data_IF_620549169549
#
_entry.id   IF_620549169549
#
_cell.length_a   1.000
_cell.length_b   1.000
_cell.length_c   1.000
_cell.angle_alpha   90.00
_cell.angle_beta   90.00
_cell.angle_gamma   90.00
#
_symmetry.space_group_name_H-M   'P 1'
#
loop_
_entity.id
_entity.type
_entity.pdbx_description
1 polymer ?
#
# COMPACT_ATOMS: atom_id res chain seq x y z
N UNK A 1 -27.57 -1.30 -2.30
CA UNK A 1 -27.14 -2.15 -1.91
C UNK A 1 -25.98 -1.83 -0.92
N UNK A 2 -25.70 -3.07 0.20
CA UNK A 2 -25.05 -2.73 1.47
C UNK A 2 -23.37 -2.94 0.43
N UNK A 3 -22.25 -2.02 0.93
CA UNK A 3 -21.18 -2.19 0.34
C UNK A 3 -19.83 -2.74 1.45
N UNK A 4 -19.37 -3.39 1.42
CA UNK A 4 -18.22 -3.84 2.03
C UNK A 4 -17.37 -2.82 2.29
N UNK A 5 -16.32 -3.06 3.48
CA UNK A 5 -15.35 -1.68 3.92
C UNK A 5 -14.22 -1.97 3.07
N UNK A 6 -13.92 -2.40 2.07
CA UNK A 6 -12.93 -2.49 0.86
C UNK A 6 -13.49 -1.33 -0.04
N UNK A 7 -15.02 -2.00 -0.57
CA UNK A 7 -15.38 -0.88 -1.13
C UNK A 7 -15.92 0.83 -1.05
N UNK A 8 -16.02 0.81 0.04
CA UNK A 8 -16.75 2.36 0.50
C UNK A 8 -15.00 2.47 0.82
N UNK A 9 -14.16 2.51 1.46
CA UNK A 9 -12.55 2.95 1.22
C UNK A 9 -11.92 3.41 0.02
N UNK A 10 -12.19 2.08 -0.83
CA UNK A 10 -11.82 2.69 -2.29
C UNK A 10 -12.62 3.55 -2.89
N UNK A 11 -14.31 3.53 -2.92
CA UNK A 11 -14.63 4.62 -3.73
C UNK A 11 -14.17 6.12 -2.98
N UNK A 12 -14.26 6.01 -1.39
CA UNK A 12 -14.11 7.38 -1.36
C UNK A 12 -12.43 7.90 -1.60
N UNK A 13 -11.62 7.58 -1.93
CA UNK A 13 -10.45 7.86 -2.40
C UNK A 13 -10.36 7.88 -3.51
N UNK A 14 -11.55 7.17 -4.77
CA UNK A 14 -11.08 7.01 -6.19
C UNK A 14 -11.29 8.34 -6.22
N UNK A 15 -10.29 9.33 -7.53
CA UNK A 15 -10.44 10.76 -7.95
C UNK A 15 -11.29 10.44 -9.20
N UNK A 16 -10.61 9.75 -9.70
CA UNK A 16 -11.04 9.60 -11.32
C UNK A 16 -11.18 8.24 -11.67
N UNK A 17 -11.96 7.74 -12.41
CA UNK A 17 -11.82 6.08 -13.12
C UNK A 17 -11.66 6.28 -14.30
N UNK A 18 -10.87 5.96 -15.02
CA UNK A 18 -10.23 5.26 -16.60
C UNK A 18 -10.03 3.85 -17.26
N UNK A 19 -11.38 3.61 -17.88
CA UNK A 19 -11.07 1.88 -18.01
C UNK A 19 -11.08 1.30 -17.19
N UNK A 20 -10.38 0.55 -17.00
CA UNK A 20 -10.45 -0.50 -15.67
C UNK A 20 -10.04 -0.41 -14.86
N UNK A 21 -9.07 0.65 -14.91
CA UNK A 21 -8.36 1.60 -13.28
C UNK A 21 -8.90 2.93 -12.55
N UNK A 22 -8.48 2.91 -11.64
CA UNK A 22 -8.99 4.05 -10.62
C UNK A 22 -8.00 4.92 -10.06
N UNK A 23 -7.76 6.22 -10.39
CA UNK A 23 -6.71 6.92 -10.11
C UNK A 23 -7.14 7.27 -8.54
N UNK A 24 -6.60 6.42 -7.72
CA UNK A 24 -6.55 6.06 -5.90
C UNK A 24 -5.95 7.50 -5.47
N UNK A 25 -6.03 8.44 -4.52
CA UNK A 25 -5.69 8.91 -3.52
C UNK A 25 -4.72 8.44 -2.46
N UNK A 26 -3.92 9.01 -1.78
CA UNK A 26 -3.01 8.23 -1.12
C UNK A 26 -2.93 9.06 0.85
N UNK A 27 -3.32 8.77 1.50
CA UNK A 27 -3.28 9.06 2.76
C UNK A 27 -2.40 9.15 3.09
N UNK A 28 -1.32 8.01 2.79
CA UNK A 28 0.11 7.86 3.67
C UNK A 28 0.95 6.95 2.53
N UNK A 29 2.02 7.97 2.32
CA UNK A 29 3.19 7.13 1.71
C UNK A 29 4.30 6.72 2.77
N UNK A 30 5.05 5.74 2.58
CA UNK A 30 6.05 4.87 3.79
C UNK A 30 7.07 4.61 2.49
N UNK A 31 8.56 4.92 3.23
CA UNK A 31 9.61 5.29 2.47
C UNK A 31 10.56 4.26 3.32
N UNK A 32 11.21 3.07 2.71
CA UNK A 32 12.28 2.61 3.42
C UNK A 32 13.58 2.68 2.61
N UNK A 33 14.60 2.06 3.33
CA UNK A 33 15.44 2.60 2.77
C UNK A 33 16.39 1.38 1.96
N UNK A 34 15.65 0.23 1.32
CA UNK A 34 15.74 -0.53 0.54
C UNK A 34 15.64 -0.15 -0.84
N UNK A 35 14.13 0.23 -0.82
CA UNK A 35 13.77 -0.02 -2.19
C UNK A 35 13.37 1.55 -3.11
N UNK A 36 13.16 2.93 -1.64
CA UNK A 36 12.86 3.87 -2.13
C UNK A 36 13.97 4.75 -2.71
N UNK A 37 15.09 4.70 -2.57
CA UNK A 37 15.97 5.34 -3.16
C UNK A 37 16.11 5.87 -4.91
N UNK A 38 15.60 4.58 -5.45
CA UNK A 38 15.51 5.06 -7.25
C UNK A 38 14.58 5.91 -7.24
N UNK A 39 13.51 6.44 -6.27
CA UNK A 39 12.16 7.03 -6.89
C UNK A 39 12.97 8.26 -6.30
N UNK A 40 14.02 8.57 -5.96
CA UNK A 40 14.35 10.28 -5.79
C UNK A 40 15.16 11.12 -7.16
N UNK A 41 16.18 9.36 -7.60
CA UNK A 41 16.54 9.56 -8.86
C UNK A 41 15.59 9.57 -10.06
N UNK A 42 14.64 9.44 -9.89
CA UNK A 42 13.10 9.25 -10.65
C UNK A 42 12.61 11.00 -10.69
N UNK A 43 12.54 11.41 -9.72
CA UNK A 43 11.94 12.62 -9.35
C UNK A 43 12.71 13.63 -9.82
N UNK A 44 13.97 13.88 -9.59
CA UNK A 44 15.13 14.48 -10.17
C UNK A 44 15.14 14.43 -11.62
N UNK A 45 14.91 13.28 -12.08
CA UNK A 45 15.22 12.73 -13.49
C UNK A 45 14.12 14.30 -14.64
N UNK A 46 12.82 13.92 -13.66
CA UNK A 46 11.55 14.25 -14.50
C UNK A 46 11.20 15.89 -13.64
N UNK A 47 12.45 16.56 -12.81
CA UNK A 47 12.27 17.67 -12.49
C UNK A 47 10.55 17.71 -11.69
N UNK A 48 10.44 16.51 -10.91
CA UNK A 48 9.34 16.67 -10.14
C UNK A 48 9.97 17.08 -8.45
N UNK A 49 9.03 17.25 -7.33
CA UNK A 49 9.23 17.23 -6.26
C UNK A 49 8.21 16.29 -5.61
N UNK A 50 8.44 16.04 -3.75
CA UNK A 50 7.42 15.33 -3.18
C UNK A 50 5.91 16.42 -2.86
N UNK A 51 5.28 16.09 -3.07
CA UNK A 51 3.74 16.52 -3.28
C UNK A 51 3.67 16.79 -1.84
N UNK A 52 3.60 16.26 -0.83
CA UNK A 52 2.95 16.05 0.25
C UNK A 52 4.36 15.41 1.17
N UNK A 53 5.03 16.16 1.83
CA UNK A 53 5.61 16.05 2.67
C UNK A 53 4.97 15.24 4.35
N UNK A 54 4.27 15.90 4.72
CA UNK A 54 3.01 15.62 5.78
C UNK A 54 2.97 13.90 5.73
N UNK A 55 2.28 13.59 4.69
CA UNK A 55 1.38 12.37 4.31
C UNK A 55 2.90 11.37 4.04
N UNK A 56 4.06 11.83 3.80
CA UNK A 56 5.34 10.98 3.65
C UNK A 56 6.03 10.56 4.81
N UNK A 57 6.13 8.77 5.35
CA UNK A 57 7.06 8.86 6.42
C UNK A 57 7.63 8.00 5.86
N UNK A 58 9.20 8.46 6.44
CA UNK A 58 10.12 7.14 5.60
C UNK A 58 11.04 6.97 7.63
N UNK A 59 11.27 5.21 6.78
CA UNK A 59 11.98 4.28 8.30
C UNK A 59 13.03 3.91 7.90
N UNK A 60 13.84 3.82 8.92
CA UNK A 60 15.04 2.48 8.36
C UNK A 60 14.99 1.89 9.51
N UNK A 61 14.94 0.47 8.50
CA UNK A 61 14.64 -1.06 8.75
C UNK A 61 15.20 -2.17 8.31
N UNK A 62 15.37 -1.84 6.76
CA UNK A 62 15.84 -3.15 6.33
C UNK A 62 17.42 -3.66 6.06
N UNK A 63 17.95 -2.62 6.17
CA UNK A 63 19.51 -2.56 5.84
C UNK A 63 20.36 -2.37 7.13
N UNK A 64 20.12 -2.59 8.20
CA UNK A 64 20.64 -2.52 9.71
C UNK A 64 20.72 -3.76 10.49
N UNK A 65 22.10 -3.47 11.11
CA UNK A 65 22.26 -4.94 11.56
C UNK A 65 21.09 -5.12 13.08
N UNK A 66 20.77 -6.11 13.37
CA UNK A 66 20.02 -6.75 14.10
C UNK A 66 21.00 -6.19 15.41
N UNK A 67 22.32 -6.31 15.52
CA UNK A 67 22.79 -6.39 17.16
C UNK A 67 22.18 -4.92 17.99
N UNK A 68 22.06 -4.86 19.28
CA UNK A 68 22.07 -4.30 20.25
C UNK A 68 22.78 -3.05 20.22
N UNK A 69 22.48 -1.68 20.46
CA UNK A 69 23.47 -0.50 20.22
C UNK A 69 23.73 -0.45 18.73
N UNK A 70 22.76 -1.05 17.85
CA UNK A 70 23.22 -0.86 16.07
C UNK A 70 23.41 0.74 15.60
N UNK A 71 24.42 1.45 14.92
CA UNK A 71 24.20 2.67 14.45
C UNK A 71 24.58 2.33 12.98
N UNK A 72 24.97 3.58 12.23
CA UNK A 72 24.95 3.42 10.43
C UNK A 72 25.71 2.65 10.66
N UNK A 73 26.94 2.48 10.88
CA UNK A 73 28.44 2.18 10.52
C UNK A 73 28.21 0.58 11.42
N UNK A 74 27.45 -0.11 12.01
CA UNK A 74 27.48 -1.80 12.66
C UNK A 74 27.41 -2.58 11.48
N UNK A 75 26.44 -2.07 10.47
CA UNK A 75 26.25 -2.63 8.86
C UNK A 75 26.97 -1.92 7.61
N UNK A 76 28.41 -2.18 7.95
CA UNK A 76 29.39 -1.32 6.70
C UNK A 76 28.77 -1.78 5.10
N UNK A 77 28.32 -2.85 4.89
CA UNK A 77 28.18 -2.95 3.39
C UNK A 77 26.95 -2.26 3.20
N UNK A 78 25.84 -1.82 3.81
CA UNK A 78 24.40 -1.43 3.78
C UNK A 78 24.70 0.32 4.18
N UNK A 79 25.82 0.46 5.02
CA UNK A 79 25.75 1.94 5.68
C UNK A 79 26.15 3.14 4.42
N UNK A 80 26.65 2.99 3.45
CA UNK A 80 26.23 3.74 2.14
C UNK A 80 24.80 4.14 1.52
N UNK A 81 24.40 3.40 1.80
CA UNK A 81 22.45 3.13 1.61
C UNK A 81 21.44 3.23 2.55
N UNK A 82 21.95 3.33 3.72
CA UNK A 82 21.41 4.24 5.24
C UNK A 82 21.84 5.57 4.75
N UNK A 83 23.05 6.09 4.40
CA UNK A 83 23.57 7.38 4.98
C UNK A 83 22.59 8.44 3.12
N UNK A 84 22.92 7.59 1.96
CA UNK A 84 22.02 8.00 0.88
C UNK A 84 20.80 8.31 1.29
N UNK A 85 19.83 7.10 1.95
CA UNK A 85 18.56 7.06 2.02
C UNK A 85 18.54 8.47 3.07
N UNK A 86 18.86 8.83 4.26
CA UNK A 86 18.60 9.62 5.05
C UNK A 86 19.27 10.87 4.53
N UNK A 87 20.12 11.06 3.72
CA UNK A 87 20.41 12.56 3.20
C UNK A 87 19.39 12.82 2.32
N UNK A 88 18.75 12.23 1.15
CA UNK A 88 17.67 12.04 -0.11
C UNK A 88 16.57 12.81 1.23
N UNK A 89 15.61 11.62 2.44
CA UNK A 89 14.74 12.30 3.09
C UNK A 89 14.67 13.44 4.02
N UNK A 90 15.87 14.27 4.29
CA UNK A 90 16.50 14.93 5.36
C UNK A 90 16.20 16.03 4.55
N UNK A 91 17.18 16.42 3.12
CA UNK A 91 16.92 17.16 2.44
C UNK A 91 15.79 17.37 1.20
N UNK A 92 15.29 16.54 1.48
CA UNK A 92 13.24 17.31 1.27
C UNK A 92 12.09 17.39 2.42
N UNK A 93 12.88 17.72 4.03
CA UNK A 93 12.02 17.55 5.13
C UNK A 93 11.23 16.44 5.37
N UNK A 94 10.98 15.07 4.60
CA UNK A 94 10.30 14.16 5.29
C UNK A 94 10.88 13.70 5.79
N UNK A 95 9.67 13.60 7.12
CA UNK A 95 9.83 12.94 8.66
C UNK A 95 10.45 11.72 8.52
N UNK A 96 11.37 11.26 9.15
CA UNK A 96 12.33 10.04 9.40
C UNK A 96 12.48 9.29 10.79
N UNK A 97 11.85 8.33 10.91
CA UNK A 97 12.27 7.56 12.17
C UNK A 97 13.45 6.43 11.81
N UNK A 98 14.27 6.91 12.30
CA UNK A 98 15.82 5.94 11.99
C UNK A 98 16.72 5.36 12.94
N UNK A 99 17.94 4.93 12.53
CA UNK A 99 18.18 4.81 13.70
C UNK A 99 19.06 5.75 14.77
N UNK A 100 18.54 5.61 15.90
CA UNK A 100 18.55 6.45 17.04
C UNK A 100 17.43 7.09 17.29
N UNK A 101 17.05 6.74 16.94
CA UNK A 101 15.20 7.06 17.57
C UNK A 101 14.54 6.28 18.20
N UNK A 102 13.87 6.67 19.55
CA UNK A 102 13.71 5.77 20.28
C UNK A 102 12.39 5.26 19.51
N UNK A 103 11.09 5.81 18.60
CA UNK A 103 10.25 5.16 17.99
C UNK A 103 10.69 4.04 16.65
N UNK A 104 11.75 3.93 16.79
CA UNK A 104 12.57 3.31 15.54
C UNK A 104 12.18 1.54 15.93
N UNK A 105 11.34 0.92 14.57
CA UNK A 105 10.83 -0.45 14.48
C UNK A 105 11.29 -0.83 13.04
N UNK A 106 10.39 -1.75 12.18
CA UNK A 106 10.25 -2.00 11.23
C UNK A 106 8.88 -1.02 11.14
N UNK A 107 8.95 -1.09 9.79
CA UNK A 107 8.07 -0.47 9.09
C UNK A 107 6.05 -0.20 9.31
N UNK A 108 5.88 -1.14 8.89
CA UNK A 108 4.77 -1.80 9.25
C UNK A 108 4.24 -1.98 10.55
N UNK A 109 4.89 -1.94 11.45
CA UNK A 109 4.80 -1.92 12.80
C UNK A 109 5.10 -0.36 13.38
N UNK A 110 5.45 0.11 13.33
CA UNK A 110 5.41 1.71 13.26
C UNK A 110 4.62 2.42 13.17
N UNK A 111 3.85 2.41 11.76
CA UNK A 111 2.79 2.63 10.86
C UNK A 111 1.91 2.50 11.93
N UNK A 112 1.88 1.66 12.72
CA UNK A 112 -0.02 0.94 13.68
C UNK A 112 1.06 2.30 14.94
N UNK A 113 2.24 2.01 15.48
CA UNK A 113 2.36 2.49 16.99
C UNK A 113 2.51 3.55 16.66
N UNK A 114 2.74 4.54 15.71
CA UNK A 114 2.69 5.79 15.79
C UNK A 114 1.50 6.62 15.18
N UNK A 115 0.51 5.79 15.25
CA UNK A 115 -0.61 6.25 14.16
C UNK A 115 -0.29 6.91 13.18
N UNK A 116 0.26 6.69 12.57
CA UNK A 116 0.74 6.72 10.60
C UNK A 116 -0.10 6.19 9.86
N UNK A 117 -0.87 4.76 10.13
CA UNK A 117 -2.07 4.60 9.41
C UNK A 117 -3.39 4.47 10.18
N UNK A 118 -4.42 4.98 10.21
CA UNK A 118 -5.68 4.85 10.46
C UNK A 118 -6.93 4.34 10.04
N UNK A 119 -7.94 3.81 10.19
CA UNK A 119 -9.09 3.12 9.83
C UNK A 119 -9.58 4.02 8.66
N UNK A 120 -9.67 3.53 7.30
CA UNK A 120 -10.66 4.11 6.57
C UNK A 120 -9.24 4.66 5.39
N UNK A 121 -8.20 4.32 6.09
CA UNK A 121 -6.98 5.23 4.94
C UNK A 121 -6.34 4.41 4.05
N UNK A 122 -6.07 5.05 2.82
CA UNK A 122 -5.22 4.23 1.84
C UNK A 122 -3.65 4.76 1.95
N UNK A 123 -2.77 3.79 2.16
CA UNK A 123 -1.47 3.73 2.10
C UNK A 123 -0.52 2.47 1.58
N UNK A 124 0.59 3.33 1.21
CA UNK A 124 1.51 2.55 0.19
C UNK A 124 2.82 2.48 0.40
N UNK A 125 3.46 1.57 0.59
CA UNK A 125 5.03 1.28 0.62
C UNK A 125 6.12 0.58 -0.54
N UNK A 126 7.12 1.12 -0.42
CA UNK A 126 7.86 -0.16 -1.61
C UNK A 126 8.17 -1.47 -0.67
N UNK A 127 7.25 -1.92 0.04
CA UNK A 127 7.55 -3.51 0.44
C UNK A 127 6.10 -4.17 0.62
N UNK A 128 6.44 -5.70 0.51
CA UNK A 128 5.40 -6.56 -0.24
C UNK A 128 4.03 -6.65 0.87
N UNK A 129 5.09 -6.32 2.21
CA UNK A 129 4.05 -6.68 3.36
C UNK A 129 3.36 -5.53 3.67
N UNK A 130 3.17 -4.33 3.27
CA UNK A 130 2.55 -2.92 3.58
C UNK A 130 1.06 -3.75 3.76
N UNK A 131 0.34 -4.58 3.55
CA UNK A 131 -0.74 -5.51 3.63
C UNK A 131 -1.37 -5.42 4.80
N UNK A 132 -0.28 -5.86 5.87
CA UNK A 132 -0.39 -5.04 7.05
C UNK A 132 -1.47 -4.52 7.68
N UNK A 133 -1.28 -3.21 7.54
CA UNK A 133 -1.74 -1.82 8.13
C UNK A 133 -3.24 -2.68 7.32
N UNK A 134 -3.58 -3.34 6.68
CA UNK A 134 -4.71 -3.58 6.76
C UNK A 134 -5.89 -3.89 7.64
N UNK A 135 -4.65 -4.85 8.78
CA UNK A 135 -5.65 -5.52 10.36
C UNK A 135 -6.16 -4.06 10.73
N UNK A 136 -5.53 -3.02 10.66
CA UNK A 136 -6.55 -1.53 11.27
C UNK A 136 -7.31 -0.94 10.43
N UNK A 137 -8.11 -1.65 9.30
CA UNK A 137 -9.10 -0.92 8.68
C UNK A 137 -8.68 -0.19 7.45
N UNK A 138 -7.45 -0.28 7.16
CA UNK A 138 -6.96 0.41 5.89
C UNK A 138 -7.07 -0.28 4.90
N UNK A 139 -6.85 0.62 3.81
CA UNK A 139 -6.31 -0.59 2.06
C UNK A 139 -4.85 0.05 2.21
N UNK A 140 -4.50 -0.86 2.01
CA UNK A 140 -2.46 -0.42 1.80
C UNK A 140 -1.84 -1.91 1.28
N UNK A 141 -1.25 -1.38 0.42
CA UNK A 141 -0.29 -2.38 -0.46
C UNK A 141 1.24 -2.07 -0.61
N UNK A 142 1.64 -3.05 -1.23
CA UNK A 142 2.99 -2.34 -1.76
C UNK A 142 3.44 -2.46 -2.95
N UNK A 143 4.16 -1.07 -3.63
CA UNK A 143 4.30 -0.60 -4.72
C UNK A 143 5.82 -0.66 -5.69
N UNK A 144 5.87 -0.84 -6.71
CA UNK A 144 7.23 -0.91 -7.00
C UNK A 144 7.92 0.43 -7.30
N UNK A 145 9.26 0.12 -7.21
CA UNK A 145 10.13 1.99 -6.97
C UNK A 145 9.59 2.89 -7.89
N UNK A 146 9.16 2.61 -9.76
CA UNK A 146 8.61 3.35 -10.48
C UNK A 146 7.15 4.39 -9.70
N UNK A 147 6.43 3.52 -9.23
CA UNK A 147 5.08 3.89 -8.78
C UNK A 147 5.11 4.43 -7.11
N UNK A 148 6.47 4.27 -6.50
CA UNK A 148 6.68 4.87 -5.42
C UNK A 148 6.94 6.66 -6.08
N UNK A 149 7.95 6.77 -7.28
CA UNK A 149 8.03 8.26 -7.38
C UNK A 149 6.78 8.67 -7.64
N UNK A 150 5.69 8.02 -8.79
CA UNK A 150 4.00 8.51 -8.87
C UNK A 150 3.74 9.05 -7.52
N UNK A 151 3.92 8.41 -6.50
CA UNK A 151 2.91 8.24 -5.27
C UNK A 151 3.79 9.63 -4.44
N UNK A 152 5.04 9.84 -4.37
CA UNK A 152 5.91 10.66 -3.85
C UNK A 152 5.14 12.29 -4.58
N UNK A 153 5.29 12.25 -6.06
CA UNK A 153 4.94 13.03 -6.86
C UNK A 153 3.25 13.35 -6.96
N UNK A 154 2.37 12.93 -6.48
CA UNK A 154 1.24 13.03 -6.77
C UNK A 154 0.00 12.84 -5.99
N UNK A 155 0.43 12.03 -4.79
CA UNK A 155 0.20 11.22 -3.92
C UNK A 155 -1.15 10.77 -3.81
N UNK A 156 -1.04 10.08 -4.96
CA UNK A 156 -2.11 8.93 -6.17
C UNK A 156 -1.19 8.10 -7.15
N UNK A 157 -2.05 6.83 -7.23
CA UNK A 157 -1.66 6.11 -8.61
C UNK A 157 -2.91 5.60 -8.80
N UNK A 158 -2.69 5.17 -10.51
CA UNK A 158 -3.77 4.28 -11.21
C UNK A 158 -3.40 2.90 -10.88
N UNK A 159 -4.96 2.49 -10.31
CA UNK A 159 -4.66 1.11 -9.87
C UNK A 159 -5.78 0.08 -10.94
N UNK A 160 -5.62 -1.00 -11.11
CA UNK A 160 -6.90 -1.78 -11.50
C UNK A 160 -7.61 -2.16 -10.00
N UNK A 161 -9.00 -1.80 -10.00
CA UNK A 161 -9.84 -2.48 -8.86
C UNK A 161 -9.19 -3.77 -8.66
N UNK A 162 -9.11 -3.84 -7.40
CA UNK A 162 -8.80 -5.78 -6.45
C UNK A 162 -10.63 -6.19 -6.42
N UNK A 163 -10.51 -7.34 -6.81
CA UNK A 163 -11.44 -8.12 -6.61
C UNK A 163 -11.24 -8.63 -4.99
N UNK A 164 -12.54 -8.81 -3.82
CA UNK A 164 -12.87 -9.30 -2.81
C UNK A 164 -12.88 -10.27 -2.56
N UNK A 165 -12.93 -10.62 -1.73
CA UNK A 165 -13.08 -12.44 -1.14
C UNK A 165 -13.27 -11.72 0.12
N UNK A 166 -14.19 -12.06 0.82
CA UNK A 166 -14.38 -12.40 2.06
C UNK A 166 -14.24 -13.74 2.89
N UNK A 167 -13.35 -13.67 3.79
CA UNK A 167 -12.87 -14.48 4.82
C UNK A 167 -13.83 -14.61 6.02
N UNK A 168 -14.84 -15.64 6.61
CA UNK A 168 -15.23 -15.49 7.71
C UNK A 168 -14.72 -16.51 8.75
N UNK A 169 -14.34 -15.66 9.67
CA UNK A 169 -13.50 -17.19 10.84
C UNK A 169 -14.62 -16.88 12.03
N UNK A 170 -14.84 -18.13 12.58
CA UNK A 170 -16.28 -18.22 13.45
C UNK A 170 -15.73 -18.75 14.27
N UNK A 171 -16.11 -18.68 15.80
CA UNK A 171 -15.58 -19.89 16.92
C UNK A 171 -14.59 -19.03 17.89
N UNK A 172 -14.05 -20.21 18.98
CA UNK A 172 -13.84 -19.62 19.87
C UNK A 172 -11.72 -20.25 19.85
N UNK A 173 -11.06 -19.22 20.29
CA UNK A 173 -9.35 -20.10 19.83
C UNK A 173 -8.96 -20.83 21.13
N UNK A 174 -8.54 -22.15 20.96
CA UNK A 174 -8.24 -22.52 21.51
C UNK A 174 -6.91 -21.98 22.39
N UNK A 175 -7.14 -22.52 23.72
CA UNK A 175 -6.09 -21.60 24.90
C UNK A 175 -4.49 -22.53 24.37
N UNK A 176 -3.59 -21.04 24.29
CA UNK A 176 -2.27 -21.37 23.79
C UNK A 176 -2.19 -21.66 22.35
N UNK A 177 -3.60 -20.81 21.52
CA UNK A 177 -3.47 -20.67 20.26
C UNK A 177 -3.01 -19.32 19.89
N UNK A 178 -2.12 -18.98 19.26
CA UNK A 178 -2.13 -17.54 18.77
C UNK A 178 -2.26 -17.70 17.24
N UNK A 179 -2.75 -16.08 16.89
CA UNK A 179 -3.31 -15.72 15.15
C UNK A 179 -2.81 -16.35 14.00
N UNK A 180 -1.24 -16.75 14.69
CA UNK A 180 0.01 -17.15 13.50
C UNK A 180 -0.16 -18.86 13.75
N UNK A 181 -0.75 -19.57 14.84
CA UNK A 181 -0.88 -20.84 14.93
C UNK A 181 -1.74 -21.96 15.10
N UNK A 182 -3.18 -20.14 14.91
CA UNK A 182 -4.43 -20.95 15.25
C UNK A 182 -5.08 -22.39 14.73
N UNK A 183 -5.06 -23.08 15.01
CA UNK A 183 -6.02 -24.44 14.62
C UNK A 183 -7.40 -24.12 15.23
N UNK A 184 -8.66 -23.89 14.22
CA UNK A 184 -9.37 -23.70 14.57
C UNK A 184 -10.68 -25.02 14.75
N UNK A 185 -10.56 -25.06 16.35
CA UNK A 185 -12.14 -25.89 16.60
C UNK A 185 -13.42 -25.58 15.78
N UNK A 186 -13.92 -26.17 14.89
CA UNK A 186 -14.75 -26.11 14.09
C UNK A 186 -15.20 -24.72 12.57
N UNK A 187 -13.72 -24.20 12.70
CA UNK A 187 -13.74 -23.20 11.31
C UNK A 187 -14.35 -23.56 9.97
N UNK A 188 -15.34 -23.37 9.18
CA UNK A 188 -15.97 -23.48 8.16
C UNK A 188 -15.19 -21.84 7.86
N UNK A 189 -13.89 -22.08 7.04
CA UNK A 189 -13.66 -20.98 5.82
C UNK A 189 -14.95 -21.08 4.87
N UNK A 190 -15.21 -20.62 5.04
CA UNK A 190 -16.54 -20.05 3.77
C UNK A 190 -15.64 -18.77 2.76
N UNK A 191 -15.63 -19.11 1.63
CA UNK A 191 -15.03 -18.28 0.53
C UNK A 191 -16.26 -17.27 -0.49
N UNK A 192 -16.74 -15.92 -0.49
CA UNK A 192 -17.24 -15.63 -1.16
C UNK A 192 -16.72 -14.89 -1.93
N UNK A 193 -16.95 -14.19 -3.77
CA UNK A 193 -16.16 -13.63 -4.47
C UNK A 193 -17.70 -12.81 -4.05
N UNK A 194 -17.60 -11.12 -4.18
CA UNK A 194 -18.08 -10.04 -4.68
C UNK A 194 -18.31 -10.39 -5.88
N UNK A 195 -19.22 -11.00 -6.61
CA UNK A 195 -19.69 -10.61 -8.32
C UNK A 195 -19.82 -9.50 -8.81
N UNK A 196 -19.17 -9.00 -9.50
CA UNK A 196 -19.36 -7.53 -10.40
C UNK A 196 -20.11 -7.02 -10.05
N UNK A 197 -21.28 -5.63 -9.52
CA UNK A 197 -22.10 -5.42 -10.65
C UNK A 197 -22.18 -5.06 -11.97
N UNK A 198 -23.40 -5.61 -12.34
CA UNK A 198 -23.63 -5.89 -13.64
C UNK A 198 -23.46 -4.52 -14.15
N UNK A 199 -22.41 -3.83 -15.11
CA UNK A 199 -23.15 -2.19 -15.54
C UNK A 199 -25.09 -2.51 -16.38
N UNK A 200 -26.12 -1.70 -15.53
CA UNK A 200 -26.81 -0.99 -15.45
C UNK A 200 -26.95 -0.28 -16.52
N UNK A 201 -27.94 -1.20 -17.75
CA UNK A 201 -28.66 -0.68 -18.88
C UNK A 201 -27.51 -0.06 -19.77
N UNK A 202 -26.87 -0.76 -20.81
CA UNK A 202 -27.14 -0.03 -21.94
C UNK A 202 -27.62 -0.38 -22.74
N UNK A 203 -28.35 0.37 -23.86
CA UNK A 203 -29.04 0.17 -24.45
C UNK A 203 -28.52 -0.81 -25.99
N UNK A 204 -29.15 -1.70 -26.28
CA UNK A 204 -29.17 -2.50 -27.37
C UNK A 204 -28.59 -1.90 -28.60
N UNK A 205 -27.86 -1.68 -29.25
CA UNK A 205 -27.75 -1.45 -30.66
C UNK A 205 -28.38 -2.16 -31.77
N UNK A 206 -28.92 -1.38 -32.26
CA UNK A 206 -29.92 -1.66 -33.31
C UNK A 206 -28.84 -3.00 -34.75
N UNK A 207 -29.11 -4.27 -34.71
CA UNK A 207 -28.72 -5.36 -35.61
C UNK A 207 -28.73 -4.55 -37.39
N UNK A 208 -27.59 -4.65 -37.59
CA UNK A 208 -27.35 -4.23 -39.14
C UNK A 208 -28.00 -5.70 -40.10
N UNK A 209 -28.49 -4.97 -41.29
CA UNK A 209 -29.13 -6.14 -42.44
C UNK A 209 -28.31 -6.85 -42.93
N UNK A 210 -28.43 -8.39 -42.87
CA UNK A 210 -27.12 -9.09 -43.74
C UNK A 210 -27.55 -8.53 -45.24
N UNK A 211 -26.07 -8.69 -45.54
CA UNK A 211 -26.38 -8.15 -47.06
C UNK A 211 -26.09 -9.30 -47.84
N UNK A 212 -26.94 -10.33 -48.26
CA UNK A 212 -26.70 -11.47 -49.48
C UNK A 212 -26.01 -11.00 -50.44
N UNK A 213 -25.00 -11.80 -50.59
CA UNK A 213 -24.40 -11.69 -52.09
C UNK A 213 -24.54 -12.92 -52.96
N UNK A 214 -25.25 -12.31 -53.78
CA UNK A 214 -25.82 -13.06 -54.88
C UNK A 214 -25.21 -11.87 -56.30
N UNK A 215 -23.91 -12.94 -56.97
CA UNK A 215 -23.28 -12.01 -58.18
C UNK A 215 -21.91 -12.36 -58.55
#
# INVERSE_FOLDING_TARGET
MPRTLFEKIWQSHTARTYGTRDLLTLDRVFLHDMTSLPAFDTLRERNLVVADVARTLAVIDHTVATAPGRTEETYPVMAPTVRAFRREVTERGIPLIGLGDPEQGIVHVVAAEQGAVLPGMTAVCGDSHTCTNGALGAIAFGIGSTEIAHALAYQALWLPRPKSLRVTVDGVLDPGSAARTSRWRSSRVSRRTAAPAAPSNMPAAPSAPSRSRSG
#
